data_IF_291601623381
#
_entry.id   IF_291601623381
#
_cell.length_a   1.000
_cell.length_b   1.000
_cell.length_c   1.000
_cell.angle_alpha   90.00
_cell.angle_beta   90.00
_cell.angle_gamma   90.00
#
_symmetry.space_group_name_H-M   'P 1'
#
loop_
_entity.id
_entity.type
_entity.pdbx_description
1 polymer ?
#
# COMPACT_ATOMS: atom_id res chain seq x y z
N UNK A 1 12.47 -15.53 -21.14
CA UNK A 1 13.12 -14.59 -19.93
C UNK A 1 11.86 -14.63 -18.87
N UNK A 2 12.90 -14.30 -17.43
CA UNK A 2 11.84 -14.91 -16.45
C UNK A 2 12.58 -13.33 -15.57
N UNK A 3 11.07 -12.77 -15.15
CA UNK A 3 11.17 -12.12 -13.78
C UNK A 3 11.17 -12.96 -12.99
N UNK A 4 12.42 -12.55 -12.15
CA UNK A 4 12.90 -13.30 -10.85
C UNK A 4 12.33 -12.16 -9.40
N UNK A 5 12.07 -13.11 -8.40
CA UNK A 5 11.80 -12.33 -6.97
C UNK A 5 12.87 -11.78 -6.22
N UNK A 6 13.16 -10.50 -5.60
CA UNK A 6 14.74 -10.39 -4.76
C UNK A 6 14.14 -10.99 -3.66
N UNK A 7 15.26 -11.77 -2.86
CA UNK A 7 15.13 -12.36 -1.74
C UNK A 7 14.75 -11.22 -0.67
N UNK A 8 15.36 -9.87 -0.30
CA UNK A 8 15.23 -9.37 0.81
C UNK A 8 13.92 -8.39 0.71
N UNK A 9 13.66 -7.97 -0.28
CA UNK A 9 11.99 -7.09 -0.37
C UNK A 9 11.17 -7.51 -0.95
N UNK A 10 11.28 -8.72 -1.62
CA UNK A 10 10.21 -9.76 -2.67
C UNK A 10 9.65 -8.61 -3.54
N UNK A 11 10.52 -7.62 -4.41
CA UNK A 11 10.06 -6.88 -5.46
C UNK A 11 10.38 -7.95 -6.88
N UNK A 12 9.98 -7.46 -7.98
CA UNK A 12 10.26 -7.92 -9.37
C UNK A 12 11.81 -7.49 -9.69
N UNK A 13 12.39 -8.40 -10.11
CA UNK A 13 13.52 -8.26 -10.96
C UNK A 13 13.28 -8.41 -12.68
N UNK A 14 13.76 -7.60 -13.22
CA UNK A 14 13.94 -7.42 -14.45
C UNK A 14 15.41 -7.82 -15.25
N UNK A 15 15.85 -8.39 -16.27
CA UNK A 15 16.56 -8.93 -16.82
C UNK A 15 17.46 -7.78 -16.52
N UNK A 16 18.80 -7.34 -16.76
CA UNK A 16 20.16 -6.84 -16.59
C UNK A 16 20.09 -6.02 -15.51
N UNK A 17 19.05 -6.18 -14.20
CA UNK A 17 19.11 -4.97 -12.88
C UNK A 17 19.39 -6.05 -11.79
N UNK A 18 20.05 -5.00 -11.21
CA UNK A 18 20.38 -5.85 -9.51
C UNK A 18 21.50 -6.42 -9.59
N UNK A 19 21.44 -7.39 -8.48
CA UNK A 19 23.34 -8.31 -8.55
C UNK A 19 22.45 -9.71 -8.02
N UNK A 20 23.18 -10.46 -8.42
CA UNK A 20 23.11 -11.57 -7.83
C UNK A 20 24.28 -11.94 -7.01
N UNK A 21 23.95 -12.68 -5.90
CA UNK A 21 25.11 -13.29 -5.16
C UNK A 21 24.73 -14.57 -4.98
N UNK A 22 26.21 -15.69 -4.67
CA UNK A 22 25.89 -16.74 -4.92
C UNK A 22 26.75 -17.38 -3.86
N UNK A 23 26.50 -18.10 -2.90
CA UNK A 23 27.29 -18.64 -1.61
C UNK A 23 27.89 -19.99 -1.95
N UNK A 24 28.78 -20.24 -1.20
CA UNK A 24 29.44 -21.70 -1.28
C UNK A 24 28.69 -22.90 -1.67
N UNK A 25 27.39 -22.57 -0.76
CA UNK A 25 26.60 -23.74 -0.81
C UNK A 25 25.26 -23.93 -1.97
N UNK A 26 25.85 -23.39 -3.19
CA UNK A 26 25.13 -22.96 -4.30
C UNK A 26 24.02 -22.15 -4.05
N UNK A 27 23.51 -21.52 -3.22
CA UNK A 27 22.59 -21.07 -2.67
C UNK A 27 22.26 -19.75 -3.35
N UNK A 28 21.60 -19.45 -4.24
CA UNK A 28 21.69 -18.13 -4.85
C UNK A 28 20.76 -17.08 -4.60
N UNK A 29 21.06 -15.84 -4.31
CA UNK A 29 20.53 -14.60 -3.62
C UNK A 29 21.06 -13.65 -4.73
N UNK A 30 19.35 -13.64 -5.05
CA UNK A 30 19.00 -12.29 -6.25
C UNK A 30 18.67 -10.85 -5.65
N UNK A 31 18.97 -9.82 -5.73
CA UNK A 31 19.06 -8.77 -5.16
C UNK A 31 18.49 -7.60 -6.33
N UNK A 32 17.23 -7.06 -5.96
CA UNK A 32 16.79 -5.73 -7.04
C UNK A 32 17.99 -4.60 -7.43
N UNK A 33 18.19 -4.23 -6.34
CA UNK A 33 18.82 -3.04 -5.93
C UNK A 33 20.29 -3.23 -4.79
N UNK A 34 20.86 -1.91 -4.89
CA UNK A 34 22.52 -1.95 -4.12
C UNK A 34 21.96 -1.97 -2.16
N UNK A 35 20.39 -0.81 -2.11
CA UNK A 35 20.27 -1.18 -0.77
C UNK A 35 19.65 -2.42 -0.32
N UNK A 36 19.09 -3.36 -1.10
CA UNK A 36 18.89 -4.68 -0.94
C UNK A 36 19.81 -5.85 -0.33
N UNK A 37 20.81 -5.45 -1.21
CA UNK A 37 22.35 -6.27 -1.24
C UNK A 37 23.32 -5.49 -0.01
N UNK A 38 23.15 -4.49 0.66
CA UNK A 38 23.63 -4.34 1.64
C UNK A 38 22.81 -4.57 2.84
N UNK A 39 21.78 -4.05 2.88
CA UNK A 39 20.75 -4.93 4.26
C UNK A 39 21.33 -6.31 4.02
N UNK A 40 21.77 -7.03 3.30
CA UNK A 40 21.72 -8.59 3.28
C UNK A 40 23.11 -8.70 4.24
N UNK A 41 24.22 -7.61 3.24
CA UNK A 41 25.72 -7.80 3.83
C UNK A 41 25.51 -7.75 5.37
N UNK A 42 24.92 -6.67 6.19
CA UNK A 42 24.48 -5.80 7.20
C UNK A 42 23.79 -6.93 8.18
N UNK A 43 23.40 -8.25 7.57
CA UNK A 43 23.08 -9.55 8.19
C UNK A 43 21.16 -8.88 9.02
N UNK A 44 20.99 -7.99 8.11
CA UNK A 44 19.71 -7.81 8.70
C UNK A 44 18.31 -8.68 8.06
N UNK A 45 17.36 -8.77 8.98
CA UNK A 45 16.49 -10.17 9.24
C UNK A 45 15.32 -8.92 8.18
N UNK A 46 14.94 -9.80 7.01
CA UNK A 46 13.97 -9.28 6.18
C UNK A 46 12.64 -8.75 7.09
N UNK A 47 12.63 -10.06 7.57
CA UNK A 47 10.79 -9.93 8.33
C UNK A 47 10.84 -8.90 9.59
N UNK A 48 12.04 -8.76 10.07
CA UNK A 48 12.45 -7.15 11.13
C UNK A 48 12.15 -5.74 10.20
N UNK A 49 12.34 -5.71 8.84
CA UNK A 49 12.32 -4.49 8.86
C UNK A 49 10.97 -4.54 7.61
N UNK A 50 10.82 -2.76 8.29
CA UNK A 50 9.08 -2.43 8.08
C UNK A 50 8.35 -2.59 6.41
N UNK A 51 9.79 -2.25 5.96
CA UNK A 51 9.35 -1.74 4.83
C UNK A 51 9.41 -3.20 3.41
N UNK A 52 10.10 -4.32 4.16
CA UNK A 52 9.65 -5.21 3.14
C UNK A 52 8.17 -6.05 2.87
N UNK A 53 8.25 -6.73 2.01
CA UNK A 53 6.90 -7.26 1.53
C UNK A 53 6.88 -8.76 2.67
N UNK A 54 7.92 -9.37 3.47
CA UNK A 54 8.10 -9.90 4.47
C UNK A 54 7.37 -9.38 5.59
N UNK A 55 8.43 -8.40 5.89
CA UNK A 55 7.73 -7.89 7.06
C UNK A 55 5.83 -8.03 7.21
N UNK A 56 5.79 -7.42 5.70
CA UNK A 56 3.71 -6.97 5.74
C UNK A 56 3.18 -7.81 5.74
N UNK A 57 3.65 -9.14 5.37
CA UNK A 57 3.11 -10.27 5.02
C UNK A 57 3.21 -10.74 6.88
N UNK A 58 4.15 -10.91 7.19
CA UNK A 58 3.70 -11.24 8.79
C UNK A 58 3.12 -10.64 9.77
N UNK A 59 3.21 -9.08 9.61
CA UNK A 59 2.40 -8.40 10.34
C UNK A 59 0.87 -8.05 9.81
N UNK A 60 0.40 -9.00 8.93
CA UNK A 60 -1.07 -8.90 8.70
C UNK A 60 -1.15 -7.73 7.73
N UNK A 61 -0.57 -7.02 7.48
CA UNK A 61 -0.43 -6.03 6.48
C UNK A 61 -1.31 -6.41 4.83
N UNK A 62 -0.70 -7.33 4.57
CA UNK A 62 -1.10 -7.81 3.11
C UNK A 62 -1.85 -9.39 3.69
N UNK A 63 -2.24 -9.81 2.30
CA UNK A 63 -3.16 -10.96 2.45
C UNK A 63 -2.19 -11.82 1.96
N UNK A 64 -1.81 -12.34 2.97
CA UNK A 64 -0.93 -13.37 2.98
C UNK A 64 -1.58 -15.08 1.75
N UNK A 65 -2.34 -15.72 2.57
CA UNK A 65 -3.24 -17.10 2.01
C UNK A 65 -4.33 -16.74 1.20
N UNK A 66 -4.21 -17.30 0.21
CA UNK A 66 -4.90 -17.08 -1.18
C UNK A 66 -5.00 -17.78 -1.75
N UNK A 67 -6.04 -18.25 -2.51
CA UNK A 67 -5.90 -19.09 -3.54
C UNK A 67 -5.57 -18.74 -4.95
N UNK A 68 -5.32 -17.39 -5.18
CA UNK A 68 -5.29 -17.30 -6.23
C UNK A 68 -3.28 -17.10 -6.40
N UNK A 69 -3.11 -17.09 -5.53
CA UNK A 69 -1.52 -17.44 -5.23
C UNK A 69 -1.04 -18.54 -5.84
N UNK A 70 -1.79 -19.66 -5.81
CA UNK A 70 -1.56 -21.24 -5.94
C UNK A 70 -1.10 -21.34 -7.61
N UNK A 71 -1.64 -20.25 -8.21
CA UNK A 71 -1.87 -20.10 -10.09
C UNK A 71 -0.01 -19.58 -10.03
N UNK A 72 0.49 -18.80 -9.33
CA UNK A 72 2.21 -18.35 -9.29
C UNK A 72 3.01 -19.79 -9.07
N UNK A 73 2.49 -20.99 -8.64
CA UNK A 73 3.16 -21.60 -8.40
C UNK A 73 4.55 -22.02 -10.00
N UNK A 74 5.74 -22.21 -9.34
CA UNK A 74 6.85 -22.85 -10.07
C UNK A 74 6.45 -24.43 -10.40
N UNK A 75 5.99 -24.56 -11.48
CA UNK A 75 5.73 -25.51 -12.38
C UNK A 75 7.42 -26.62 -12.58
N UNK A 76 7.53 -27.80 -11.92
CA UNK A 76 9.21 -28.34 -12.68
C UNK A 76 8.80 -28.99 -13.58
N UNK A 77 7.42 -29.70 -13.96
CA UNK A 77 7.19 -30.79 -15.29
C UNK A 77 6.32 -29.93 -16.15
N UNK A 78 7.13 -29.66 -17.44
CA UNK A 78 6.27 -28.91 -18.50
C UNK A 78 5.53 -30.02 -19.35
N UNK A 79 4.51 -29.03 -20.38
CA UNK A 79 3.63 -29.70 -20.68
C UNK A 79 3.82 -29.22 -21.72
N UNK A 80 3.01 -30.44 -22.85
CA UNK A 80 3.30 -30.25 -24.28
C UNK A 80 2.49 -28.53 -24.82
N UNK A 81 3.31 -28.13 -25.63
CA UNK A 81 2.41 -27.39 -26.57
C UNK A 81 1.07 -26.98 -26.94
N UNK A 82 0.48 -26.59 -26.43
CA UNK A 82 -1.40 -26.64 -27.15
C UNK A 82 -1.65 -25.13 -27.28
N UNK A 83 -1.94 -24.45 -28.21
CA UNK A 83 -2.87 -23.06 -28.70
C UNK A 83 -4.00 -22.58 -27.90
N UNK A 84 -4.52 -23.81 -27.69
CA UNK A 84 -6.19 -23.63 -27.47
C UNK A 84 -5.96 -23.65 -25.90
N UNK A 85 -5.03 -24.65 -24.89
CA UNK A 85 -4.61 -23.99 -23.43
C UNK A 85 -4.24 -22.73 -23.07
N UNK A 86 -3.06 -22.24 -23.85
CA UNK A 86 -2.69 -20.95 -23.70
C UNK A 86 -3.73 -20.11 -24.06
N UNK A 87 -4.58 -19.79 -25.06
CA UNK A 87 -5.38 -19.11 -25.23
C UNK A 87 -6.46 -18.91 -24.22
N UNK A 88 -6.68 -19.79 -23.35
CA UNK A 88 -7.69 -20.21 -22.31
C UNK A 88 -6.80 -19.50 -20.82
N UNK A 89 -5.26 -19.31 -21.11
CA UNK A 89 -4.63 -19.80 -19.89
C UNK A 89 -4.27 -17.89 -19.86
N UNK A 90 -4.08 -17.47 -20.83
CA UNK A 90 -4.42 -15.88 -21.01
C UNK A 90 -5.30 -15.06 -20.39
N UNK A 91 -6.44 -15.73 -21.13
CA UNK A 91 -7.85 -15.37 -20.61
C UNK A 91 -8.02 -15.37 -18.75
N UNK A 92 -7.61 -16.28 -18.54
CA UNK A 92 -7.72 -16.45 -17.01
C UNK A 92 -6.54 -16.00 -16.19
N UNK A 93 -5.37 -15.58 -16.81
CA UNK A 93 -4.23 -14.77 -16.23
C UNK A 93 -5.06 -13.24 -15.65
N UNK A 94 -5.68 -12.80 -16.88
CA UNK A 94 -6.36 -10.80 -16.29
C UNK A 94 -7.25 -11.55 -15.45
N UNK A 95 -8.06 -12.10 -15.59
CA UNK A 95 -8.91 -12.34 -14.73
C UNK A 95 -8.69 -12.85 -13.11
N UNK A 96 -8.19 -13.31 -12.78
CA UNK A 96 -7.22 -13.36 -11.96
C UNK A 96 -6.69 -12.44 -11.35
N UNK A 97 -5.93 -11.49 -12.07
CA UNK A 97 -5.32 -10.62 -11.51
C UNK A 97 -6.26 -9.15 -10.71
N UNK A 98 -7.34 -9.32 -11.74
CA UNK A 98 -8.48 -8.21 -10.93
C UNK A 98 -9.57 -9.34 -9.88
N UNK A 99 -9.30 -10.54 -9.74
CA UNK A 99 -9.89 -10.97 -8.88
C UNK A 99 -8.99 -10.55 -7.37
N UNK A 100 -7.75 -10.83 -7.38
CA UNK A 100 -6.63 -10.64 -6.08
C UNK A 100 -6.90 -8.95 -6.16
N UNK A 101 -6.60 -8.36 -7.03
CA UNK A 101 -6.47 -6.87 -6.49
C UNK A 101 -8.08 -6.64 -5.78
N UNK A 102 -9.01 -6.46 -6.07
CA UNK A 102 -10.39 -6.66 -5.40
C UNK A 102 -9.85 -7.44 -3.77
N UNK A 103 -9.74 -8.38 -4.31
CA UNK A 103 -9.66 -9.30 -2.47
C UNK A 103 -8.43 -8.55 -1.39
N UNK A 104 -7.14 -7.59 -2.17
CA UNK A 104 -6.11 -6.95 -1.62
C UNK A 104 -7.10 -5.86 -1.01
N UNK A 105 -7.68 -5.02 -2.10
CA UNK A 105 -8.45 -3.98 -1.62
C UNK A 105 -9.81 -3.77 -0.54
N UNK A 106 -10.28 -4.96 -0.42
CA UNK A 106 -10.85 -5.62 0.67
C UNK A 106 -10.35 -5.57 1.67
N UNK A 107 -9.10 -6.61 2.13
CA UNK A 107 -8.16 -6.85 3.39
C UNK A 107 -7.93 -5.54 3.62
N UNK A 108 -7.73 -4.43 2.48
CA UNK A 108 -6.80 -3.10 2.96
C UNK A 108 -8.27 -2.40 3.82
N UNK A 109 -9.38 -2.33 2.99
CA UNK A 109 -10.40 -1.12 3.98
C UNK A 109 -11.04 -2.15 5.24
N UNK A 110 -11.01 -3.72 5.07
CA UNK A 110 -11.12 -3.71 7.07
C UNK A 110 -10.08 -3.35 7.61
N UNK A 111 -8.96 -3.81 7.17
CA UNK A 111 -7.93 -2.84 8.38
C UNK A 111 -8.21 -1.77 8.85
N UNK A 112 -8.00 -0.60 7.79
CA UNK A 112 -8.47 0.86 7.69
C UNK A 112 -9.72 1.09 8.46
N UNK A 113 -10.58 0.52 8.41
CA UNK A 113 -11.97 0.40 9.48
C UNK A 113 -11.72 1.04 10.91
N UNK A 114 -10.75 -0.44 11.52
CA UNK A 114 -10.60 0.02 12.73
C UNK A 114 -9.69 0.88 12.99
N UNK A 115 -9.38 1.40 12.32
CA UNK A 115 -8.40 2.77 12.96
C UNK A 115 -8.96 3.90 12.85
N UNK A 116 -9.99 4.01 11.76
CA UNK A 116 -11.09 5.30 11.78
C UNK A 116 -11.88 5.34 12.71
N UNK A 117 -11.76 4.05 13.13
CA UNK A 117 -13.26 3.91 14.47
C UNK A 117 -12.05 4.08 15.84
N UNK A 118 -10.61 3.98 15.66
CA UNK A 118 -10.07 4.68 17.27
C UNK A 118 -9.65 6.19 17.07
N UNK A 119 -9.86 6.75 15.59
CA UNK A 119 -8.93 7.69 15.56
C UNK A 119 -10.87 8.79 15.88
N UNK A 120 -11.61 8.09 15.27
CA UNK A 120 -13.38 8.86 16.06
C UNK A 120 -13.25 8.97 17.58
N UNK A 121 -12.80 8.28 18.38
CA UNK A 121 -12.77 8.20 20.12
C UNK A 121 -11.51 8.94 20.01
N UNK A 122 -10.51 8.92 19.81
CA UNK A 122 -9.41 10.11 19.98
C UNK A 122 -9.78 11.26 19.76
N UNK A 123 -10.25 11.78 18.79
CA UNK A 123 -10.89 13.07 18.08
C UNK A 123 -11.99 13.39 18.78
N UNK A 124 -13.54 12.43 19.39
CA UNK A 124 -14.08 13.20 20.68
C UNK A 124 -13.45 13.60 21.91
N UNK A 125 -12.40 12.68 22.53
CA UNK A 125 -11.75 12.67 23.80
C UNK A 125 -10.80 14.00 23.76
N UNK A 126 -10.28 14.52 22.23
CA UNK A 126 -9.48 15.45 22.05
C UNK A 126 -10.29 16.67 22.29
N UNK A 127 -11.39 16.98 21.41
CA UNK A 127 -12.34 17.84 21.41
C UNK A 127 -12.93 18.24 22.78
N UNK A 128 -13.71 16.96 23.83
CA UNK A 128 -13.78 17.58 25.15
C UNK A 128 -12.23 17.91 26.40
N UNK A 129 -11.34 17.80 25.56
CA UNK A 129 -10.21 18.10 26.48
C UNK A 129 -9.86 19.89 25.83
N UNK A 130 -10.20 20.04 24.72
CA UNK A 130 -9.65 21.36 23.87
C UNK A 130 -10.82 22.10 23.51
N UNK A 131 -11.98 21.73 24.11
CA UNK A 131 -13.35 22.76 24.55
C UNK A 131 -12.78 24.13 24.45
N UNK A 132 -12.00 24.65 25.37
CA UNK A 132 -11.33 26.08 25.04
C UNK A 132 -11.07 26.92 23.88
N UNK A 133 -10.64 26.23 22.72
CA UNK A 133 -9.46 26.24 22.03
C UNK A 133 -10.96 26.66 20.72
N UNK A 134 -12.23 26.53 20.65
CA UNK A 134 -13.45 26.10 19.96
C UNK A 134 -14.17 27.05 20.05
N UNK A 135 -14.28 28.40 19.38
CA UNK A 135 -15.12 29.36 19.78
C UNK A 135 -16.20 28.73 19.16
N UNK A 136 -17.49 28.67 19.66
CA UNK A 136 -18.84 28.21 19.28
C UNK A 136 -19.46 28.98 18.26
N UNK A 137 -19.74 28.47 16.85
CA UNK A 137 -20.20 28.43 15.57
C UNK A 137 -21.00 30.06 15.58
N UNK A 138 -21.73 30.16 16.67
CA UNK A 138 -22.39 31.78 16.68
C UNK A 138 -21.35 32.72 16.73
N UNK A 139 -20.34 32.66 17.14
CA UNK A 139 -19.29 33.32 17.37
C UNK A 139 -18.41 33.48 16.23
N UNK A 140 -18.17 32.89 15.64
CA UNK A 140 -17.51 32.58 14.20
C UNK A 140 -18.29 32.89 12.68
N UNK A 141 -19.69 32.94 12.70
CA UNK A 141 -20.77 33.59 12.41
C UNK A 141 -21.01 35.09 12.14
N UNK A 142 -20.59 35.44 13.76
CA UNK A 142 -20.80 37.04 14.37
C UNK A 142 -19.70 38.08 13.55
N UNK A 143 -18.52 37.24 13.44
CA UNK A 143 -17.24 37.81 13.54
C UNK A 143 -17.23 37.75 12.01
N UNK A 144 -18.37 36.97 11.10
CA UNK A 144 -18.11 37.36 9.73
C UNK A 144 -19.02 38.11 8.78
N UNK A 145 -19.85 38.20 10.07
CA UNK A 145 -21.01 39.11 9.92
C UNK A 145 -20.59 40.90 9.91
N UNK A 146 -20.30 40.89 11.04
CA UNK A 146 -19.17 41.95 11.26
C UNK A 146 -18.16 42.52 10.36
N UNK A 147 -17.66 41.72 9.45
CA UNK A 147 -16.41 41.84 8.73
C UNK A 147 -17.09 42.02 6.82
N UNK A 148 -18.21 41.70 6.84
CA UNK A 148 -19.19 42.12 6.12
C UNK A 148 -19.90 42.77 5.82
N UNK A 149 -20.50 43.79 7.13
CA UNK A 149 -20.70 44.76 7.14
C UNK A 149 -20.32 46.03 6.36
N UNK A 150 -18.59 46.50 6.63
CA UNK A 150 -17.76 47.26 5.98
C UNK A 150 -17.91 47.36 4.38
N UNK A 151 -18.26 45.71 3.88
CA UNK A 151 -18.04 45.71 2.28
C UNK A 151 -19.20 46.21 1.71
N UNK A 152 -20.36 45.77 2.65
CA UNK A 152 -21.74 46.32 2.13
C UNK A 152 -21.75 47.39 2.20
N UNK A 153 -21.25 48.42 3.19
CA UNK A 153 -21.19 49.89 3.26
C UNK A 153 -20.47 50.40 2.30
N UNK A 154 -19.23 49.63 1.88
CA UNK A 154 -18.45 50.54 0.44
C UNK A 154 -19.64 50.19 -0.80
N UNK A 155 -20.03 49.18 -0.85
CA UNK A 155 -21.33 49.04 -2.03
C UNK A 155 -21.73 49.66 -2.35
N UNK A 156 -22.94 50.28 -1.08
CA UNK A 156 -24.24 50.91 -1.16
C UNK A 156 -23.55 52.58 -1.45
N UNK A 157 -21.96 52.74 -0.93
CA UNK A 157 -21.64 54.40 -1.26
C UNK A 157 -21.27 54.36 -2.90
N UNK A 158 -21.05 53.36 -3.77
CA UNK A 158 -20.50 53.60 -4.64
C UNK A 158 -21.25 53.57 -5.75
N UNK A 159 -22.69 53.17 -5.18
CA UNK A 159 -24.24 53.36 -6.04
C UNK A 159 -24.86 54.53 -6.19
N UNK A 160 -24.53 55.31 -5.01
CA UNK A 160 -24.76 56.63 -4.81
C UNK A 160 -23.88 57.90 -5.64
#
# INVERSE_FOLDING_TARGET
MRVEKCWFCSSSIYPGHGITFVRNDATVFRFCRGKCHKNFKMKRNPRKVRWTKAYRKLAGKELAEDATFEMEKRRNRPEKYNRELVGKTLKAISKISEIRQKRQDRHYEKRMLKAKKQQLKADKVQLEKEVHLIKAPEGIRAEKEKLKEPARKQADAMEE
#
